data_IF_495987790413
#
_entry.id   IF_495987790413
#
_cell.length_a   1.000
_cell.length_b   1.000
_cell.length_c   1.000
_cell.angle_alpha   90.00
_cell.angle_beta   90.00
_cell.angle_gamma   90.00
#
_symmetry.space_group_name_H-M   'P 1'
#
loop_
_entity.id
_entity.type
_entity.pdbx_description
1 polymer ?
#
# COMPACT_ATOMS: atom_id res chain seq x y z
N UNK A 1 -7.65 7.62 27.36
CA UNK A 1 -6.88 8.37 27.34
C UNK A 1 -6.67 9.69 27.74
N UNK A 2 -6.02 10.16 28.75
CA UNK A 2 -5.74 11.53 29.29
C UNK A 2 -4.98 12.13 28.52
N UNK A 3 -4.96 13.78 27.98
CA UNK A 3 -4.67 13.91 27.13
C UNK A 3 -3.37 14.31 27.82
N UNK A 4 -3.02 14.40 29.08
CA UNK A 4 -1.78 14.90 29.88
C UNK A 4 -0.77 13.66 29.86
N UNK A 5 -1.30 12.60 29.24
CA UNK A 5 -0.42 11.40 29.31
C UNK A 5 -0.12 11.14 27.64
N UNK A 6 -0.63 11.67 26.67
CA UNK A 6 -0.71 11.69 25.53
C UNK A 6 0.94 11.77 25.04
N UNK A 7 1.59 10.89 24.48
CA UNK A 7 2.66 11.22 23.64
C UNK A 7 2.52 11.63 22.01
N UNK A 8 2.64 13.01 22.01
CA UNK A 8 2.59 14.14 21.25
C UNK A 8 2.07 15.67 21.34
N UNK A 9 2.39 16.51 20.89
CA UNK A 9 2.11 18.14 20.85
C UNK A 9 1.49 18.89 19.82
N UNK A 10 0.71 19.57 20.15
CA UNK A 10 -0.07 20.51 18.44
C UNK A 10 1.60 21.38 18.23
N UNK A 11 1.78 21.74 17.65
CA UNK A 11 2.64 23.23 17.06
C UNK A 11 2.08 24.68 16.71
N UNK A 12 2.43 25.76 17.75
CA UNK A 12 1.74 26.99 17.17
C UNK A 12 2.10 27.34 15.56
N UNK A 13 3.14 26.80 14.77
CA UNK A 13 3.70 27.44 13.72
C UNK A 13 3.60 26.46 12.89
N UNK A 14 3.46 26.99 11.44
CA UNK A 14 3.52 25.63 10.45
C UNK A 14 4.85 25.20 10.77
N UNK A 15 5.47 23.81 10.25
CA UNK A 15 6.64 23.60 10.07
C UNK A 15 7.22 23.97 8.66
N UNK A 16 8.29 24.49 8.96
CA UNK A 16 9.13 24.87 7.54
C UNK A 16 9.43 23.78 6.58
N UNK A 17 9.47 23.07 6.30
CA UNK A 17 10.36 22.08 5.25
C UNK A 17 8.70 21.06 4.95
N UNK A 18 7.64 22.24 5.21
CA UNK A 18 6.10 21.15 4.17
C UNK A 18 5.31 22.64 4.05
N UNK A 19 5.37 21.85 2.50
CA UNK A 19 4.35 23.12 1.84
C UNK A 19 2.78 22.98 1.71
N UNK A 20 2.32 21.38 1.64
CA UNK A 20 1.34 20.84 1.65
C UNK A 20 0.10 20.96 2.53
N UNK A 21 -0.69 21.28 2.24
CA UNK A 21 -1.84 21.50 3.71
C UNK A 21 -1.95 20.30 4.73
N UNK A 22 -2.76 19.28 3.93
CA UNK A 22 -2.45 18.29 4.11
C UNK A 22 -1.15 17.84 5.32
N UNK A 23 0.00 17.90 4.82
CA UNK A 23 1.39 18.05 5.83
C UNK A 23 1.67 18.53 6.91
N UNK A 24 1.16 19.81 6.74
CA UNK A 24 1.39 20.70 7.69
C UNK A 24 0.11 20.63 8.84
N UNK A 25 -0.89 20.74 8.40
CA UNK A 25 -2.22 20.63 9.54
C UNK A 25 -1.92 19.24 10.54
N UNK A 26 -1.32 17.41 9.57
CA UNK A 26 -1.23 16.38 10.74
C UNK A 26 0.25 16.78 11.22
N UNK A 27 1.12 17.17 10.90
CA UNK A 27 2.04 17.40 11.88
C UNK A 27 1.93 18.68 12.83
N UNK A 28 1.45 19.54 12.77
CA UNK A 28 1.21 20.12 13.60
C UNK A 28 -0.10 19.90 14.70
N UNK A 29 -1.41 18.94 14.20
CA UNK A 29 -1.79 18.71 15.31
C UNK A 29 -0.94 16.85 15.93
N UNK A 30 -0.20 17.14 15.92
CA UNK A 30 0.86 16.12 16.24
C UNK A 30 0.72 14.57 15.87
N UNK A 31 -0.19 14.05 14.48
CA UNK A 31 0.02 13.07 14.32
C UNK A 31 0.57 12.22 13.46
N UNK A 32 1.34 13.25 12.98
CA UNK A 32 2.77 12.60 11.96
C UNK A 32 3.88 13.63 12.09
N UNK A 33 5.34 12.58 12.40
CA UNK A 33 6.60 13.74 11.87
C UNK A 33 7.24 13.35 10.75
N UNK A 34 7.81 14.32 10.03
CA UNK A 34 8.47 13.41 8.82
C UNK A 34 10.35 13.28 9.39
N UNK A 35 10.36 12.26 8.93
CA UNK A 35 11.50 11.88 9.13
C UNK A 35 12.76 12.17 8.05
N UNK A 36 12.59 12.05 6.95
CA UNK A 36 13.03 12.53 5.42
C UNK A 36 12.27 12.70 4.30
N UNK A 37 12.39 13.48 3.36
CA UNK A 37 11.76 13.58 2.30
C UNK A 37 11.14 12.36 1.76
N UNK A 38 9.44 12.54 1.70
CA UNK A 38 8.53 11.41 1.63
C UNK A 38 8.57 10.31 2.61
N UNK A 39 9.02 10.70 3.99
CA UNK A 39 9.15 9.17 4.72
C UNK A 39 8.29 9.97 6.15
N UNK A 40 7.58 9.19 6.62
CA UNK A 40 6.68 9.92 7.76
C UNK A 40 6.15 8.86 8.60
N UNK A 41 7.00 8.87 10.17
CA UNK A 41 6.42 8.50 11.40
C UNK A 41 5.00 8.76 11.49
N UNK A 42 3.98 8.06 12.43
CA UNK A 42 2.92 7.84 12.44
C UNK A 42 2.97 7.88 14.32
N UNK A 43 2.55 8.92 14.95
CA UNK A 43 2.48 9.08 15.83
C UNK A 43 0.92 8.70 16.50
N UNK A 44 1.18 8.53 18.02
CA UNK A 44 -0.04 7.51 18.36
C UNK A 44 -1.30 7.93 17.97
N UNK A 45 -1.63 9.44 17.92
CA UNK A 45 -3.20 9.91 17.60
C UNK A 45 -3.58 9.26 15.70
N UNK A 46 -2.27 9.66 14.80
CA UNK A 46 -1.74 9.40 13.58
C UNK A 46 -2.20 7.98 13.07
N UNK A 47 -1.49 7.24 14.04
CA UNK A 47 -1.63 5.35 14.20
C UNK A 47 -2.58 5.00 14.44
N UNK A 48 -3.65 5.48 15.66
CA UNK A 48 -5.11 5.33 15.92
C UNK A 48 -5.98 5.55 14.45
N UNK A 49 -5.80 6.38 14.09
CA UNK A 49 -6.46 6.86 12.23
C UNK A 49 -6.14 5.64 11.61
N UNK A 50 -4.94 5.66 11.07
CA UNK A 50 -4.01 4.59 10.47
C UNK A 50 -5.06 3.20 10.32
N UNK A 51 -5.23 2.79 11.79
CA UNK A 51 -5.51 1.83 12.43
C UNK A 51 -7.23 1.26 11.50
N UNK A 52 -8.09 2.65 12.12
CA UNK A 52 -9.47 2.49 12.05
C UNK A 52 -9.50 2.82 10.35
N UNK A 53 -8.60 3.28 9.63
CA UNK A 53 -8.61 3.36 8.07
C UNK A 53 -8.54 1.58 7.79
N UNK A 54 -7.30 1.19 8.41
CA UNK A 54 -6.70 -0.09 7.79
C UNK A 54 -7.94 -1.61 8.28
N UNK A 55 -8.93 -0.99 9.58
CA UNK A 55 -9.67 -1.65 9.66
C UNK A 55 -10.92 -1.98 8.44
N UNK A 56 -11.28 -0.84 7.66
CA UNK A 56 -12.50 -0.42 7.48
C UNK A 56 -12.31 -1.11 6.01
N UNK A 57 -11.39 -0.89 5.40
CA UNK A 57 -10.44 -1.47 4.81
C UNK A 57 -10.85 -3.02 4.29
N UNK A 58 -10.42 -3.64 5.32
CA UNK A 58 -10.08 -5.24 5.83
C UNK A 58 -11.57 -5.86 5.70
N UNK A 59 -12.62 -5.20 6.59
CA UNK A 59 -13.97 -5.68 6.36
C UNK A 59 -14.23 -5.66 5.18
N UNK A 60 -14.16 -4.92 4.19
CA UNK A 60 -14.84 -4.52 2.92
C UNK A 60 -14.46 -5.55 2.09
N UNK A 61 -12.62 -5.86 2.22
CA UNK A 61 -12.22 -6.76 1.53
C UNK A 61 -12.46 -8.43 1.58
N UNK A 62 -12.28 -8.74 3.46
CA UNK A 62 -13.03 -10.00 3.82
C UNK A 62 -14.77 -9.87 3.32
N UNK A 63 -15.32 -9.57 3.16
CA UNK A 63 -16.91 -9.50 2.61
C UNK A 63 -16.51 -9.71 1.09
N UNK A 64 -15.78 -9.35 0.28
CA UNK A 64 -15.56 -9.43 -1.37
C UNK A 64 -14.99 -10.92 -1.04
N UNK A 65 -14.65 -11.96 -0.23
CA UNK A 65 -13.78 -13.01 -0.49
C UNK A 65 -12.52 -12.74 -0.42
N UNK A 66 -11.51 -11.87 0.17
CA UNK A 66 -10.36 -11.57 0.01
C UNK A 66 -9.95 -12.16 1.59
N UNK A 67 -8.84 -13.06 1.20
CA UNK A 67 -7.70 -13.39 2.27
C UNK A 67 -6.84 -12.80 2.52
N UNK A 68 -6.69 -12.43 3.74
CA UNK A 68 -5.40 -11.53 4.23
C UNK A 68 -4.47 -12.14 4.77
N UNK A 69 -3.00 -12.07 4.31
CA UNK A 69 -2.35 -12.06 4.36
C UNK A 69 -0.54 -11.04 4.41
N UNK A 70 0.44 -11.69 4.46
CA UNK A 70 1.33 -10.85 4.86
C UNK A 70 2.47 -11.08 3.98
N UNK A 71 3.06 -10.40 3.08
CA UNK A 71 4.44 -10.93 2.45
C UNK A 71 5.52 -9.90 2.97
N UNK A 72 6.80 -10.60 2.37
CA UNK A 72 7.77 -9.18 3.13
C UNK A 72 7.97 -8.17 2.02
N UNK A 73 8.41 -7.35 3.00
CA UNK A 73 8.82 -5.81 2.46
C UNK A 73 10.23 -6.08 1.46
N UNK A 74 11.36 -6.82 1.97
CA UNK A 74 11.94 -7.59 1.43
C UNK A 74 12.21 -8.71 0.14
N UNK A 75 12.99 -8.52 -1.15
CA UNK A 75 12.37 -9.02 -1.74
C UNK A 75 13.15 -9.75 -2.62
N UNK A 76 13.49 -10.95 -3.21
CA UNK A 76 14.75 -11.62 -3.80
C UNK A 76 14.41 -10.84 -5.61
N UNK A 77 15.58 -10.66 -6.00
CA UNK A 77 15.64 -9.63 -7.43
C UNK A 77 15.68 -10.29 -8.32
N UNK A 78 15.43 -11.93 -8.21
CA UNK A 78 15.63 -13.03 -8.90
C UNK A 78 13.85 -13.16 -9.62
N UNK A 79 12.71 -12.67 -8.55
CA UNK A 79 11.65 -13.00 -8.92
C UNK A 79 11.20 -11.61 -9.54
N UNK A 80 12.00 -10.53 -9.70
CA UNK A 80 12.04 -9.09 -10.55
C UNK A 80 12.28 -9.27 -11.71
N UNK A 81 13.56 -10.25 -11.87
CA UNK A 81 14.54 -10.26 -13.26
C UNK A 81 13.34 -11.47 -14.34
N UNK A 82 13.26 -12.21 -13.71
CA UNK A 82 12.07 -13.22 -14.28
C UNK A 82 10.82 -12.38 -15.04
N UNK A 83 10.84 -11.02 -14.33
CA UNK A 83 9.42 -10.60 -15.15
C UNK A 83 9.66 -9.66 -16.01
N UNK A 84 11.35 -8.91 -15.97
CA UNK A 84 11.80 -7.79 -16.79
C UNK A 84 11.97 -6.62 -15.78
N UNK A 85 10.93 -6.58 -14.72
CA UNK A 85 10.45 -5.60 -13.72
C UNK A 85 11.74 -5.13 -13.29
N UNK A 86 12.77 -6.20 -12.47
CA UNK A 86 14.19 -5.32 -12.21
C UNK A 86 14.78 -4.25 -13.11
N UNK A 87 14.45 -3.83 -14.60
CA UNK A 87 14.96 -3.17 -15.06
C UNK A 87 14.45 -2.32 -15.68
N UNK A 88 12.76 -2.65 -15.91
CA UNK A 88 11.71 -1.74 -16.13
C UNK A 88 10.98 -0.99 -15.41
N UNK A 89 10.86 -1.07 -13.62
CA UNK A 89 10.13 -0.50 -12.76
C UNK A 89 11.10 0.77 -12.91
N UNK A 90 10.70 2.08 -12.49
CA UNK A 90 11.51 3.38 -12.62
C UNK A 90 11.46 3.91 -11.33
N UNK A 91 10.73 3.02 -10.16
CA UNK A 91 11.11 3.70 -8.83
C UNK A 91 11.07 2.55 -7.96
N UNK A 92 11.96 1.57 -8.32
CA UNK A 92 12.25 0.30 -7.47
C UNK A 92 13.76 0.69 -7.06
N UNK A 93 13.60 0.54 -5.67
CA UNK A 93 14.71 0.79 -4.55
C UNK A 93 15.49 -0.54 -4.45
N UNK A 94 16.81 -0.74 -5.31
CA UNK A 94 17.45 -1.61 -5.25
C UNK A 94 18.43 -1.79 -3.61
N UNK A 95 18.77 -2.70 -3.43
CA UNK A 95 19.28 -2.91 -1.85
C UNK A 95 20.33 -3.71 -1.90
N UNK A 96 21.62 -3.77 -1.81
CA UNK A 96 22.93 -4.35 -1.71
C UNK A 96 23.18 -4.67 -0.56
N UNK A 97 23.18 -6.18 -0.49
CA UNK A 97 23.45 -6.68 1.15
C UNK A 97 24.93 -6.30 1.40
N UNK A 98 25.41 -6.62 2.42
CA UNK A 98 26.70 -6.88 2.87
C UNK A 98 27.54 -7.79 2.53
N UNK A 99 26.75 -8.77 1.71
CA UNK A 99 27.44 -10.37 1.45
C UNK A 99 27.10 -10.09 -0.02
N UNK A 100 27.07 -8.96 -1.07
CA UNK A 100 26.56 -8.97 -2.59
C UNK A 100 25.45 -9.62 -2.60
N UNK A 101 24.65 -10.21 -1.83
CA UNK A 101 23.25 -9.91 -2.56
C UNK A 101 22.71 -8.69 -2.80
N UNK A 102 21.67 -8.84 -3.95
CA UNK A 102 20.93 -7.77 -4.34
C UNK A 102 19.20 -8.04 -3.46
N UNK A 103 18.91 -7.34 -3.94
CA UNK A 103 17.42 -7.39 -3.15
C UNK A 103 16.69 -6.07 -3.55
N UNK A 104 15.09 -6.10 -3.86
CA UNK A 104 14.20 -5.17 -3.76
C UNK A 104 13.63 -4.73 -2.67
N UNK A 105 13.34 -3.30 -2.39
CA UNK A 105 12.15 -2.98 -1.40
C UNK A 105 10.75 -3.09 -2.07
N UNK A 106 9.96 -3.85 -2.26
CA UNK A 106 8.86 -4.25 -2.68
C UNK A 106 7.98 -2.87 -2.74
N UNK A 107 7.82 -2.03 -4.14
CA UNK A 107 7.31 -1.40 -4.70
C UNK A 107 5.73 -1.50 -4.80
N UNK A 108 5.14 -2.90 -4.44
CA UNK A 108 4.00 -4.19 -5.48
C UNK A 108 4.66 -5.36 -4.73
N UNK A 109 3.85 -6.48 -5.17
CA UNK A 109 3.88 -8.00 -4.72
C UNK A 109 3.59 -8.96 -5.94
N UNK A 110 3.13 -8.23 -7.15
CA UNK A 110 2.95 -9.94 -8.15
C UNK A 110 3.89 -10.35 -7.94
N UNK A 111 5.51 -10.21 -7.84
CA UNK A 111 6.66 -10.95 -8.50
C UNK A 111 6.83 -11.47 -7.04
N UNK A 112 6.56 -11.46 -6.15
CA UNK A 112 6.43 -12.27 -5.03
C UNK A 112 5.16 -13.84 -4.61
N UNK A 113 3.87 -12.71 -5.19
CA UNK A 113 2.76 -13.81 -4.69
C UNK A 113 2.11 -14.86 -5.53
N UNK A 114 2.56 -14.36 -7.10
CA UNK A 114 2.26 -15.25 -8.16
C UNK A 114 3.50 -16.92 -7.95
N UNK A 115 4.74 -16.57 -7.77
CA UNK A 115 5.41 -17.62 -7.37
C UNK A 115 4.48 -18.47 -6.50
N UNK A 116 4.08 -18.04 -5.36
CA UNK A 116 3.70 -18.88 -4.22
C UNK A 116 2.00 -19.00 -4.70
N UNK A 117 1.59 -18.59 -5.03
CA UNK A 117 -0.08 -19.01 -5.74
C UNK A 117 0.86 -20.12 -6.58
N UNK A 118 1.63 -20.13 -7.51
CA UNK A 118 1.42 -21.34 -8.48
C UNK A 118 1.72 -22.58 -7.84
N UNK A 119 2.73 -22.13 -6.65
CA UNK A 119 3.00 -23.31 -5.69
C UNK A 119 1.22 -24.17 -5.10
N UNK A 120 0.38 -23.60 -4.74
CA UNK A 120 -0.52 -24.03 -4.53
C UNK A 120 -1.99 -24.31 -5.30
N UNK A 121 -2.38 -24.13 -6.51
CA UNK A 121 -3.01 -23.61 -7.46
C UNK A 121 -2.82 -24.57 -8.32
N UNK A 122 -3.21 -25.68 -8.22
CA UNK A 122 -2.85 -27.12 -8.90
C UNK A 122 -4.16 -27.56 -10.05
N UNK A 123 -5.45 -26.77 -9.86
CA UNK A 123 -6.35 -27.38 -10.33
C UNK A 123 -7.38 -25.94 -10.40
N UNK A 124 -8.36 -26.21 -11.98
CA UNK A 124 -8.98 -24.67 -11.79
C UNK A 124 -10.21 -24.80 -10.59
N UNK A 125 -10.41 -25.86 -9.99
CA UNK A 125 -11.22 -26.15 -8.29
C UNK A 125 -10.48 -25.82 -7.62
N UNK A 126 -9.41 -25.32 -7.66
CA UNK A 126 -8.72 -24.12 -6.67
C UNK A 126 -8.45 -22.86 -6.72
N UNK A 127 -9.28 -22.45 -8.42
CA UNK A 127 -10.11 -20.58 -8.64
C UNK A 127 -11.53 -20.78 -7.99
N UNK A 128 -11.62 -19.37 -8.14
CA UNK A 128 -11.31 -18.55 -7.80
C UNK A 128 -10.37 -18.09 -6.17
N UNK A 129 -9.17 -17.91 -6.50
CA UNK A 129 -8.50 -17.14 -5.29
C UNK A 129 -8.11 -15.47 -5.10
N UNK A 130 -8.79 -15.05 -4.02
CA UNK A 130 -8.25 -13.36 -3.50
C UNK A 130 -7.44 -13.37 -2.42
N UNK A 131 -6.47 -12.60 -2.37
CA UNK A 131 -5.46 -13.28 -1.41
C UNK A 131 -5.29 -11.34 -1.59
N UNK A 132 -4.84 -10.93 -0.28
CA UNK A 132 -4.34 -9.04 0.20
C UNK A 132 -3.53 -9.11 1.51
N UNK A 133 -2.98 -7.92 1.19
CA UNK A 133 -2.41 -7.47 2.37
C UNK A 133 -2.55 -6.31 2.57
N UNK A 134 -2.48 -5.89 3.94
CA UNK A 134 -2.07 -4.05 4.16
C UNK A 134 -0.54 -3.95 4.73
N UNK A 135 0.21 -3.51 3.97
CA UNK A 135 1.40 -3.47 3.92
C UNK A 135 2.72 -2.07 3.37
N UNK A 136 3.72 -2.12 4.10
CA UNK A 136 4.23 -0.76 3.97
C UNK A 136 5.43 -1.03 2.62
N UNK A 137 5.14 -0.28 1.42
CA UNK A 137 5.46 -0.25 0.04
C UNK A 137 6.72 0.87 0.23
N UNK A 138 7.91 0.71 -0.48
CA UNK A 138 8.76 1.51 -0.65
C UNK A 138 8.72 1.75 -2.50
N UNK A 139 8.71 3.56 -2.93
CA UNK A 139 8.96 3.66 -4.18
C UNK A 139 9.95 4.60 -4.09
N UNK A 140 11.75 4.61 -4.55
CA UNK A 140 12.27 5.34 -4.99
C UNK A 140 11.96 6.82 -5.92
N UNK A 141 10.79 7.35 -5.69
CA UNK A 141 10.20 8.74 -5.98
C UNK A 141 10.92 9.63 -6.11
N UNK A 142 11.40 9.92 -7.58
CA UNK A 142 12.72 11.38 -8.05
C UNK A 142 12.35 12.77 -6.59
N UNK A 143 11.21 12.34 -7.14
CA UNK A 143 10.58 13.57 -6.46
C UNK A 143 9.14 13.55 -5.42
N UNK A 144 9.73 13.42 -4.11
CA UNK A 144 8.09 12.91 -2.75
C UNK A 144 8.05 14.91 -2.53
N UNK A 145 6.79 14.62 -2.63
CA UNK A 145 5.98 15.99 -2.74
C UNK A 145 4.36 15.75 -2.22
N UNK A 146 3.87 16.88 -1.64
CA UNK A 146 2.43 17.12 -0.97
C UNK A 146 2.47 16.07 0.16
N UNK A 147 3.18 15.86 0.75
CA UNK A 147 2.94 15.47 2.34
C UNK A 147 2.73 13.81 2.46
N UNK A 148 1.82 13.03 2.81
CA UNK A 148 1.81 11.82 2.84
C UNK A 148 1.40 11.09 1.19
N UNK A 149 0.08 12.40 0.76
CA UNK A 149 -0.05 11.94 -0.89
C UNK A 149 0.53 11.46 -2.04
N UNK A 150 2.41 11.69 -1.73
CA UNK A 150 3.55 11.28 -2.54
C UNK A 150 4.57 10.77 -1.79
N UNK A 151 4.81 10.07 -0.90
CA UNK A 151 5.74 9.42 -0.44
C UNK A 151 6.78 8.75 -0.98
N UNK A 152 8.13 8.20 -0.64
CA UNK A 152 8.35 6.88 -0.67
C UNK A 152 8.65 5.99 0.18
N UNK A 153 8.34 6.01 1.19
CA UNK A 153 7.24 5.04 2.08
C UNK A 153 5.95 5.53 2.35
N UNK A 154 5.04 4.42 2.10
CA UNK A 154 3.60 4.61 2.25
C UNK A 154 3.02 2.51 3.02
N UNK A 155 1.58 3.08 3.56
CA UNK A 155 0.89 1.77 3.85
C UNK A 155 0.31 1.81 2.49
N UNK A 156 -0.05 0.58 1.92
CA UNK A 156 -0.70 -0.25 0.76
C UNK A 156 -1.36 -1.19 1.08
N UNK A 157 -2.84 -1.06 0.88
CA UNK A 157 -3.79 -2.64 0.56
C UNK A 157 -3.53 -2.77 -1.14
N UNK A 158 -2.84 -3.95 -0.95
CA UNK A 158 -3.14 -4.55 -2.46
C UNK A 158 -3.70 -5.88 -2.31
N UNK A 159 -4.47 -6.49 -3.31
CA UNK A 159 -5.17 -7.49 -3.16
C UNK A 159 -4.86 -7.57 -4.94
N UNK A 160 -4.63 -9.52 -4.98
CA UNK A 160 -4.63 -10.24 -6.19
C UNK A 160 -5.32 -11.34 -6.35
N UNK A 161 -6.07 -11.26 -7.15
CA UNK A 161 -7.52 -12.36 -7.88
C UNK A 161 -6.62 -13.53 -8.76
N UNK A 162 -6.92 -14.19 -8.89
CA UNK A 162 -6.52 -15.73 -9.63
C UNK A 162 -8.24 -16.33 -10.48
N UNK A 163 -7.97 -16.34 -11.26
CA UNK A 163 -9.47 -17.19 -12.03
C UNK A 163 -9.31 -17.70 -13.17
N UNK A 164 -9.93 -18.75 -13.52
CA UNK A 164 -9.94 -19.69 -14.18
C UNK A 164 -9.77 -19.05 -16.14
N UNK A 165 -10.51 -17.96 -16.24
CA UNK A 165 -10.60 -17.37 -17.78
C UNK A 165 -10.74 -15.92 -17.40
N UNK A 166 -10.69 -15.15 -18.33
CA UNK A 166 -11.10 -13.38 -18.67
C UNK A 166 -12.22 -13.03 -18.15
N UNK A 167 -13.50 -13.95 -18.33
CA UNK A 167 -14.74 -13.71 -18.02
C UNK A 167 -15.01 -13.55 -16.59
N UNK A 168 -14.50 -14.58 -15.81
CA UNK A 168 -14.63 -14.82 -14.27
C UNK A 168 -13.59 -13.57 -13.59
N UNK A 169 -12.36 -13.19 -14.17
CA UNK A 169 -11.38 -12.19 -13.78
C UNK A 169 -12.13 -10.80 -14.18
N UNK A 170 -13.06 -10.67 -15.26
CA UNK A 170 -13.69 -9.20 -15.21
C UNK A 170 -14.90 -9.12 -14.29
N UNK A 171 -15.30 -9.92 -14.00
CA UNK A 171 -16.83 -10.59 -13.08
C UNK A 171 -16.39 -10.23 -11.71
N UNK A 172 -15.18 -10.65 -11.44
CA UNK A 172 -14.64 -9.96 -10.25
C UNK A 172 -14.29 -8.48 -10.19
N UNK A 173 -13.64 -7.96 -10.96
CA UNK A 173 -13.19 -6.55 -11.33
C UNK A 173 -14.12 -5.77 -11.21
N UNK A 174 -15.37 -5.84 -12.26
CA UNK A 174 -16.44 -5.41 -11.78
C UNK A 174 -17.32 -5.36 -10.11
N UNK A 175 -17.32 -6.50 -9.61
CA UNK A 175 -17.63 -6.27 -7.81
C UNK A 175 -16.47 -5.67 -7.06
N UNK A 176 -14.80 -5.60 -7.37
CA UNK A 176 -14.19 -4.99 -6.44
C UNK A 176 -14.29 -3.36 -6.90
N UNK A 177 -14.47 -2.78 -7.84
CA UNK A 177 -14.79 -1.76 -8.01
C UNK A 177 -16.27 -1.24 -7.35
N UNK A 178 -17.03 -1.79 -7.06
CA UNK A 178 -17.90 -1.75 -6.42
C UNK A 178 -17.92 -1.62 -4.15
N UNK A 179 -17.01 -2.54 -4.51
CA UNK A 179 -16.33 -2.72 -3.00
C UNK A 179 -15.21 -1.58 -2.49
N UNK A 180 -15.05 -1.29 -3.49
CA UNK A 180 -13.63 0.06 -3.24
C UNK A 180 -14.87 1.48 -3.21
N UNK A 181 -15.71 1.59 -3.88
CA UNK A 181 -16.52 2.52 -3.91
C UNK A 181 -17.04 2.50 -2.22
N UNK A 182 -17.83 1.03 -1.62
CA UNK A 182 -18.10 1.34 -0.44
C UNK A 182 -17.01 1.82 0.61
N UNK A 183 -15.88 1.09 0.65
CA UNK A 183 -14.81 1.31 1.11
C UNK A 183 -14.52 2.83 1.39
N UNK A 184 -14.95 3.89 0.08
CA UNK A 184 -14.71 5.27 0.41
C UNK A 184 -15.88 6.01 0.92
N UNK A 185 -16.90 5.48 0.34
CA UNK A 185 -17.95 5.87 1.03
C UNK A 185 -18.41 5.84 2.88
N UNK A 186 -17.74 4.25 3.30
CA UNK A 186 -17.22 4.56 4.72
C UNK A 186 -16.11 5.52 5.28
N UNK A 187 -15.23 5.72 4.29
CA UNK A 187 -14.45 6.92 5.22
C UNK A 187 -14.59 7.94 5.12
N UNK A 188 -16.12 8.58 4.61
CA UNK A 188 -17.00 9.51 3.87
C UNK A 188 -16.17 10.72 2.96
N UNK A 189 -15.91 9.57 2.13
CA UNK A 189 -14.92 10.48 0.91
C UNK A 189 -16.20 10.01 -0.60
N UNK A 190 -15.98 10.97 -1.13
CA UNK A 190 -16.86 11.03 -2.48
C UNK A 190 -15.47 10.90 -3.58
N UNK A 191 -15.63 9.19 -3.54
CA UNK A 191 -14.88 8.79 -5.31
C UNK A 191 -15.35 8.69 -5.90
N UNK A 192 -14.91 9.08 -7.64
CA UNK A 192 -15.42 9.49 -9.03
C UNK A 192 -14.30 8.16 -9.61
N UNK A 193 -14.90 7.30 -9.98
CA UNK A 193 -15.00 6.38 -10.82
C UNK A 193 -14.22 6.89 -11.79
N UNK A 194 -13.06 6.82 -13.23
CA UNK A 194 -12.17 7.21 -13.79
C UNK A 194 -11.67 6.15 -14.74
N UNK A 195 -11.19 6.31 -15.94
CA UNK A 195 -10.34 5.23 -16.96
C UNK A 195 -8.98 5.64 -16.61
N UNK A 196 -8.34 4.61 -16.36
CA UNK A 196 -6.51 4.83 -16.17
C UNK A 196 -6.30 3.79 -17.06
N UNK A 197 -4.66 4.56 -17.70
CA UNK A 197 -3.59 3.45 -18.61
C UNK A 197 -3.53 2.25 -17.62
N UNK A 198 -3.33 1.07 -17.82
CA UNK A 198 -2.45 -0.13 -17.15
C UNK A 198 -1.28 0.19 -17.01
N UNK A 199 -1.00 -0.08 -15.65
CA UNK A 199 0.47 -0.14 -15.67
C UNK A 199 1.56 -1.38 -16.43
N UNK A 200 2.68 -1.12 -16.19
CA UNK A 200 3.67 -1.85 -16.57
C UNK A 200 4.03 -2.48 -15.83
#
# INVERSE_FOLDING_TARGET
MRYSQLFGKTLRQDPKDEVSTNAKLLVRAGFVKKEVSGVYNFLPLGLRVLNKISQIVREEMDKAGGQELLLSALQNSQNWQKTGRWKSFDALFKVKSQYDQEYALGPTHEEVLVPIACGYVKSYRDLPICLYQIQTKFRDEPRAKSGLLRGREFLMKDLYSFHTDEAAMFAFYEKMKKVYQKVFGRLGLEAIETKAAGGT
#
